data_IF_018536638534
#
_entry.id   IF_018536638534
#
_cell.length_a   1.000
_cell.length_b   1.000
_cell.length_c   1.000
_cell.angle_alpha   90.00
_cell.angle_beta   90.00
_cell.angle_gamma   90.00
#
_symmetry.space_group_name_H-M   'P 1'
#
loop_
_entity.id
_entity.type
_entity.pdbx_description
1 polymer ?
#
# COMPACT_ATOMS: atom_id res chain seq x y z
N UNK A 1 -0.06 14.62 -8.58
CA UNK A 1 -0.75 13.80 -8.42
C UNK A 1 0.66 12.55 -8.07
N UNK A 2 0.96 12.15 -6.73
CA UNK A 2 1.96 11.01 -6.77
C UNK A 2 1.52 10.05 -6.52
N UNK A 3 2.47 9.16 -7.23
CA UNK A 3 1.87 7.24 -7.34
C UNK A 3 3.20 6.51 -6.74
N UNK A 4 3.14 6.81 -5.39
CA UNK A 4 4.21 6.40 -4.10
C UNK A 4 4.80 4.59 -4.45
N UNK A 5 5.65 3.94 -4.78
CA UNK A 5 5.74 2.74 -4.50
C UNK A 5 5.09 1.63 -5.82
N UNK A 6 5.14 2.65 -6.71
CA UNK A 6 4.55 2.25 -7.81
C UNK A 6 4.49 1.24 -8.77
N UNK A 7 5.59 0.20 -8.66
CA UNK A 7 6.27 -0.78 -9.19
C UNK A 7 6.27 -0.84 -10.64
N UNK A 8 5.11 -1.74 -11.29
CA UNK A 8 4.69 -1.95 -12.88
C UNK A 8 4.08 -0.99 -13.33
N UNK A 9 3.20 -0.51 -12.61
CA UNK A 9 1.77 0.02 -12.64
C UNK A 9 1.77 1.58 -12.69
N UNK A 10 2.49 2.03 -13.72
CA UNK A 10 2.33 3.42 -14.13
C UNK A 10 1.21 3.73 -14.56
N UNK A 11 1.34 4.83 -13.75
CA UNK A 11 -0.22 5.58 -13.89
C UNK A 11 -0.18 7.07 -15.25
N UNK A 12 -0.71 7.11 -16.10
CA UNK A 12 -0.77 8.70 -17.00
C UNK A 12 -1.16 10.00 -15.65
N UNK A 13 -0.96 10.85 -16.26
CA UNK A 13 -0.55 11.63 -15.50
C UNK A 13 -0.53 12.27 -14.02
N UNK A 14 0.39 10.94 -13.41
CA UNK A 14 0.33 11.05 -12.09
C UNK A 14 2.11 10.60 -12.10
N UNK A 15 3.09 12.04 -11.08
CA UNK A 15 4.16 11.53 -10.80
C UNK A 15 4.37 10.19 -9.99
N UNK A 16 4.76 8.90 -10.98
CA UNK A 16 5.14 7.87 -10.81
C UNK A 16 6.42 7.53 -10.38
N UNK A 17 6.36 6.98 -9.27
CA UNK A 17 8.05 7.22 -7.80
C UNK A 17 8.02 5.55 -7.62
N UNK A 18 9.46 5.34 -7.57
CA UNK A 18 9.70 3.81 -7.02
C UNK A 18 11.43 3.94 -7.09
N UNK A 19 11.70 2.79 -6.25
CA UNK A 19 13.57 2.50 -5.93
C UNK A 19 13.53 1.42 -7.04
N UNK A 20 14.32 1.94 -7.96
CA UNK A 20 14.12 1.05 -9.27
C UNK A 20 15.65 0.51 -9.08
N UNK A 21 15.98 -0.29 -8.58
CA UNK A 21 17.54 -1.16 -8.21
C UNK A 21 17.82 -1.54 -9.28
N UNK A 22 17.04 -2.12 -10.16
CA UNK A 22 17.46 -2.61 -11.73
C UNK A 22 16.95 -1.63 -12.57
N UNK A 23 17.99 -0.75 -13.74
CA UNK A 23 17.91 0.17 -14.62
C UNK A 23 17.20 -0.54 -15.77
N UNK A 24 16.25 -1.71 -15.70
CA UNK A 24 15.80 -1.66 -17.18
C UNK A 24 14.13 -2.10 -16.97
N UNK A 25 13.70 -2.49 -15.83
CA UNK A 25 12.76 -2.98 -15.96
C UNK A 25 11.42 -2.08 -15.61
N UNK A 26 11.69 -0.93 -15.01
CA UNK A 26 10.44 -0.05 -14.40
C UNK A 26 10.74 1.26 -15.11
N UNK A 27 8.91 1.85 -16.07
CA UNK A 27 8.54 3.37 -16.28
C UNK A 27 8.55 4.09 -15.05
N UNK A 28 9.59 4.95 -14.68
CA UNK A 28 9.21 5.84 -13.72
C UNK A 28 9.43 6.98 -14.14
N UNK A 29 9.05 8.00 -13.57
CA UNK A 29 9.03 9.66 -13.77
C UNK A 29 10.23 9.74 -12.36
N UNK A 30 10.05 9.50 -11.46
CA UNK A 30 11.56 9.80 -10.41
C UNK A 30 12.17 7.95 -9.58
N UNK A 31 13.14 8.01 -10.09
CA UNK A 31 13.49 6.77 -9.33
C UNK A 31 13.60 7.53 -7.94
N UNK A 32 13.60 6.98 -7.00
CA UNK A 32 13.87 7.48 -5.37
C UNK A 32 13.90 6.23 -4.64
N UNK A 33 14.71 6.32 -3.24
CA UNK A 33 14.39 5.71 -1.98
C UNK A 33 13.23 6.04 -1.25
N UNK A 34 12.22 5.68 -0.84
CA UNK A 34 11.01 6.28 -0.38
C UNK A 34 11.22 6.08 1.18
N UNK A 35 12.13 5.35 1.59
CA UNK A 35 12.63 5.56 3.07
C UNK A 35 13.47 6.82 3.21
N UNK A 36 13.62 7.63 2.20
CA UNK A 36 14.36 8.92 2.69
C UNK A 36 12.84 10.20 2.42
N UNK A 37 12.91 11.56 2.53
CA UNK A 37 11.88 12.27 2.41
C UNK A 37 11.84 12.65 1.25
N UNK A 38 10.27 12.57 0.60
CA UNK A 38 10.14 13.11 -1.05
C UNK A 38 10.83 13.99 -1.24
N UNK A 39 11.40 14.25 -2.78
CA UNK A 39 11.92 15.38 -3.00
C UNK A 39 10.64 16.62 -3.31
N UNK A 40 9.79 16.77 -2.71
CA UNK A 40 8.41 17.72 -2.91
C UNK A 40 8.86 19.02 -2.06
N UNK A 41 7.88 19.80 -2.38
CA UNK A 41 7.82 21.00 -1.28
C UNK A 41 6.50 20.60 -0.33
N UNK A 42 6.67 21.04 0.85
CA UNK A 42 5.64 21.35 1.91
C UNK A 42 4.13 21.39 0.62
N UNK A 43 3.20 20.90 1.15
CA UNK A 43 1.67 21.11 0.77
C UNK A 43 2.01 21.49 -0.40
N UNK A 44 2.47 20.90 -1.22
CA UNK A 44 2.58 20.72 -2.97
C UNK A 44 1.73 19.61 -3.82
N UNK A 45 1.12 18.69 -3.12
CA UNK A 45 0.61 17.34 -3.51
C UNK A 45 -0.85 17.68 -3.39
N UNK A 46 -1.92 17.58 -4.37
CA UNK A 46 -3.01 16.97 -4.09
C UNK A 46 -3.78 15.81 -3.90
N UNK A 47 -3.20 14.74 -4.43
CA UNK A 47 -3.58 13.59 -4.40
C UNK A 47 -2.27 12.59 -4.18
N UNK A 48 -2.47 11.22 -3.45
CA UNK A 48 -1.65 10.78 -3.24
C UNK A 48 -1.66 8.94 -3.45
N UNK A 49 -1.70 8.06 -3.89
CA UNK A 49 -2.38 6.32 -4.19
C UNK A 49 -0.83 5.77 -4.07
N UNK A 50 -1.06 4.74 -3.07
CA UNK A 50 0.28 3.54 -3.43
C UNK A 50 -1.05 2.37 -3.01
N UNK A 51 0.08 1.59 -3.29
CA UNK A 51 -0.82 -0.03 -3.69
C UNK A 51 0.21 -0.54 -2.84
N UNK A 52 0.17 -1.67 -2.25
CA UNK A 52 1.54 -2.72 -1.63
C UNK A 52 2.76 -1.90 -1.73
N UNK A 53 3.02 -0.86 -0.90
CA UNK A 53 3.77 -0.09 -0.50
C UNK A 53 4.23 -0.50 0.91
N UNK A 54 3.96 0.13 1.67
CA UNK A 54 3.90 0.19 3.51
C UNK A 54 4.72 -0.70 4.05
N UNK A 55 3.46 -2.17 3.47
CA UNK A 55 4.20 -3.45 4.18
C UNK A 55 5.44 -3.68 3.51
N UNK A 56 6.26 -3.19 2.72
CA UNK A 56 7.47 -3.61 2.95
C UNK A 56 8.48 -2.62 3.29
N UNK A 57 7.80 -1.59 4.01
CA UNK A 57 8.93 -0.74 4.92
C UNK A 57 9.12 -1.57 6.57
N UNK A 58 10.04 -1.59 6.94
CA UNK A 58 9.90 -1.67 8.50
C UNK A 58 8.83 -0.68 9.41
N UNK A 59 8.29 -0.92 10.95
CA UNK A 59 7.46 -0.02 11.26
C UNK A 59 7.86 1.31 11.75
N UNK A 60 9.10 1.55 11.64
CA UNK A 60 9.78 2.66 11.58
C UNK A 60 10.12 3.62 10.21
N UNK A 61 10.27 2.82 9.60
CA UNK A 61 10.64 3.60 7.97
C UNK A 61 9.28 3.43 7.59
N UNK A 62 8.20 3.38 7.97
CA UNK A 62 6.40 3.22 7.59
C UNK A 62 6.04 4.14 8.07
N UNK A 63 6.50 4.50 9.55
CA UNK A 63 6.11 5.45 10.32
C UNK A 63 6.62 7.19 9.22
N UNK A 64 7.74 6.80 9.19
CA UNK A 64 8.74 8.26 8.67
C UNK A 64 8.08 8.41 7.37
N UNK A 65 7.69 7.31 6.62
CA UNK A 65 7.05 8.11 5.14
C UNK A 65 5.90 8.21 5.20
N UNK A 66 4.81 8.43 6.28
CA UNK A 66 3.37 8.60 6.89
C UNK A 66 3.27 9.53 6.56
N UNK A 67 4.46 9.96 7.67
CA UNK A 67 4.89 11.65 8.07
C UNK A 67 5.22 12.18 6.59
N UNK A 68 5.90 11.89 6.22
CA UNK A 68 6.50 12.65 4.39
C UNK A 68 5.33 12.74 3.58
N UNK A 69 4.85 11.92 3.42
CA UNK A 69 3.37 11.85 2.65
C UNK A 69 2.19 12.71 3.04
N UNK A 70 2.36 12.95 4.56
CA UNK A 70 1.73 13.88 5.06
C UNK A 70 2.12 15.56 4.82
N UNK A 71 3.29 15.09 4.86
CA UNK A 71 4.28 16.89 4.80
C UNK A 71 3.91 17.22 3.18
N UNK A 72 3.98 16.51 2.33
CA UNK A 72 3.89 17.15 0.86
C UNK A 72 2.47 17.55 0.59
N UNK A 73 1.36 16.74 1.17
CA UNK A 73 0.07 17.03 0.45
C UNK A 73 -0.49 18.38 1.30
N UNK A 74 -1.29 18.68 0.34
CA UNK A 74 -2.21 20.14 0.63
C UNK A 74 -2.68 20.37 1.45
N UNK A 75 -3.46 21.26 2.46
CA UNK A 75 -4.44 21.04 3.67
C UNK A 75 -5.64 20.90 2.77
N UNK A 76 -6.12 19.70 2.93
CA UNK A 76 -7.41 19.06 2.42
C UNK A 76 -7.07 17.82 1.06
N UNK A 77 -5.52 18.13 1.07
CA UNK A 77 -4.96 16.93 0.12
C UNK A 77 -5.56 15.51 0.59
N UNK A 78 -5.83 14.21 -0.42
CA UNK A 78 -6.13 13.06 -0.11
C UNK A 78 -4.92 11.89 -0.04
N UNK A 79 -4.45 10.79 0.51
CA UNK A 79 -4.02 9.94 0.25
C UNK A 79 -4.98 8.62 0.29
N UNK A 80 -5.02 7.95 -0.82
CA UNK A 80 -5.57 6.52 -1.03
C UNK A 80 -4.59 5.57 -0.63
N UNK A 81 -4.26 4.52 0.36
CA UNK A 81 -3.79 3.64 0.47
C UNK A 81 -4.21 2.01 0.17
N UNK A 82 -3.59 1.40 -0.41
CA UNK A 82 -4.20 0.03 -0.53
C UNK A 82 -2.82 -1.10 0.03
N UNK A 83 -3.56 -1.62 0.77
CA UNK A 83 -2.49 -2.81 1.39
C UNK A 83 -2.98 -4.21 1.83
N UNK A 84 -2.19 -5.23 2.21
CA UNK A 84 -2.65 -6.50 2.83
C UNK A 84 -3.18 -6.53 3.85
N UNK A 85 -4.67 -6.71 4.65
CA UNK A 85 -4.92 -6.92 5.73
C UNK A 85 -4.65 -8.03 6.79
N UNK A 86 -4.15 -7.54 8.09
CA UNK A 86 -3.90 -8.81 8.84
C UNK A 86 -5.11 -9.46 9.20
N UNK A 87 -6.01 -9.00 9.68
CA UNK A 87 -7.44 -9.57 9.69
C UNK A 87 -7.85 -10.70 9.36
N UNK A 88 -7.78 -10.24 7.59
CA UNK A 88 -8.11 -10.71 6.51
C UNK A 88 -7.47 -12.23 6.13
N UNK A 89 -5.80 -11.98 6.48
CA UNK A 89 -4.71 -13.06 6.51
C UNK A 89 -5.06 -13.97 8.02
N UNK A 90 -5.30 -13.37 8.77
CA UNK A 90 -5.69 -14.34 9.93
C UNK A 90 -6.49 -15.19 9.94
N UNK A 91 -8.03 -14.86 9.57
CA UNK A 91 -9.37 -15.09 9.44
C UNK A 91 -8.94 -15.95 8.36
N UNK A 92 -8.24 -16.08 7.08
CA UNK A 92 -8.03 -16.84 5.84
C UNK A 92 -7.17 -18.48 6.82
N UNK A 93 -6.17 -18.09 7.74
CA UNK A 93 -5.30 -19.41 8.71
C UNK A 93 -6.62 -19.90 9.14
N UNK A 94 -7.88 -19.30 9.44
CA UNK A 94 -8.62 -20.02 10.70
C UNK A 94 -9.36 -20.63 9.76
N UNK A 95 -9.96 -19.74 9.29
CA UNK A 95 -11.27 -20.56 8.10
C UNK A 95 -11.45 -20.87 7.08
N UNK A 96 -10.49 -20.95 6.36
CA UNK A 96 -10.27 -21.10 4.45
C UNK A 96 -9.52 -22.36 4.50
N UNK A 97 -9.75 -23.59 4.30
CA UNK A 97 -8.96 -24.86 3.47
C UNK A 97 -7.91 -24.21 2.24
N UNK A 98 -6.86 -25.18 2.80
CA UNK A 98 -5.45 -24.35 1.38
C UNK A 98 -6.56 -25.06 0.18
N UNK A 99 -6.54 -25.88 -0.12
CA UNK A 99 -7.50 -26.36 -1.33
C UNK A 99 -8.55 -25.44 -1.73
N UNK A 100 -9.23 -24.29 -1.45
CA UNK A 100 -10.28 -23.05 -1.76
C UNK A 100 -9.84 -22.09 -1.61
N UNK A 101 -7.89 -21.86 -1.35
CA UNK A 101 -7.88 -20.29 -1.11
C UNK A 101 -6.95 -19.76 -2.78
N UNK A 102 -8.01 -18.85 -3.48
CA UNK A 102 -8.05 -18.74 -4.22
C UNK A 102 -6.81 -17.90 -5.42
N UNK A 103 -5.82 -17.49 -3.91
CA UNK A 103 -4.68 -16.74 -3.58
C UNK A 103 -3.64 -17.61 -4.61
N UNK A 104 -3.76 -18.83 -3.68
CA UNK A 104 -2.52 -20.15 -3.98
C UNK A 104 -2.86 -20.68 -5.58
N UNK A 105 -3.84 -20.98 -6.03
CA UNK A 105 -4.39 -21.19 -7.26
C UNK A 105 -3.85 -19.80 -8.05
N UNK A 106 -4.54 -18.70 -7.98
CA UNK A 106 -4.24 -17.67 -9.05
C UNK A 106 -2.49 -17.45 -9.28
N UNK A 107 -1.30 -17.37 -8.45
CA UNK A 107 -0.33 -17.10 -8.15
C UNK A 107 0.84 -18.22 -8.66
N UNK A 108 0.06 -19.40 -8.85
CA UNK A 108 0.65 -20.87 -9.10
C UNK A 108 1.65 -21.39 -7.76
N UNK A 109 1.36 -20.73 -6.74
CA UNK A 109 1.55 -21.42 -5.26
C UNK A 109 0.88 -22.51 -4.73
N UNK A 110 1.10 -23.63 -5.82
CA UNK A 110 0.29 -24.94 -5.01
C UNK A 110 1.75 -25.56 -4.61
N UNK A 111 2.82 -25.18 -4.25
CA UNK A 111 4.12 -25.84 -3.53
C UNK A 111 4.01 -25.30 -1.75
N UNK A 112 2.82 -24.38 -1.53
CA UNK A 112 1.70 -24.68 -0.60
C UNK A 112 1.49 -25.30 0.17
N UNK A 113 1.31 -26.01 1.03
CA UNK A 113 0.58 -27.34 1.36
C UNK A 113 -0.06 -27.23 2.59
N UNK A 114 0.17 -26.19 3.53
CA UNK A 114 -0.10 -26.28 4.65
C UNK A 114 -0.42 -24.34 5.09
N UNK A 115 -1.42 -24.53 6.36
CA UNK A 115 -1.69 -23.07 6.97
C UNK A 115 -0.61 -22.36 7.55
N UNK A 116 0.19 -22.98 8.09
CA UNK A 116 1.58 -22.12 8.30
C UNK A 116 2.48 -21.65 7.32
N UNK A 117 2.41 -22.64 6.13
CA UNK A 117 3.65 -22.23 5.12
C UNK A 117 2.37 -20.98 4.46
N UNK A 118 1.23 -21.13 4.22
CA UNK A 118 0.77 -19.79 3.60
C UNK A 118 0.40 -18.39 4.57
N UNK A 119 0.78 -18.51 5.97
CA UNK A 119 0.52 -17.11 6.82
C UNK A 119 2.07 -16.87 6.82
N UNK A 120 3.13 -17.61 6.63
CA UNK A 120 4.68 -17.39 6.55
C UNK A 120 5.17 -16.68 5.20
N UNK A 121 4.26 -16.76 4.08
CA UNK A 121 4.40 -16.86 2.77
C UNK A 121 3.99 -15.34 3.08
N UNK A 122 2.55 -14.86 3.45
CA UNK A 122 2.07 -13.45 3.39
C UNK A 122 2.43 -12.51 4.26
N UNK A 123 3.37 -12.79 5.33
CA UNK A 123 4.35 -12.18 6.17
C UNK A 123 5.20 -12.11 6.01
N UNK A 124 6.27 -12.63 4.71
CA UNK A 124 7.78 -12.60 4.72
C UNK A 124 8.02 -12.82 3.27
N UNK A 125 7.22 -13.33 2.03
CA UNK A 125 7.43 -13.31 0.82
C UNK A 125 7.06 -11.92 0.41
N UNK A 126 7.82 -11.89 -1.01
CA UNK A 126 7.81 -10.70 -1.88
C UNK A 126 8.36 -9.08 -0.89
N UNK A 127 8.94 -9.48 0.13
CA UNK A 127 9.79 -8.75 1.06
C UNK A 127 8.81 -7.55 2.48
N UNK A 128 7.76 -8.42 2.24
CA UNK A 128 7.05 -8.08 3.59
C UNK A 128 7.99 -7.78 4.67
N UNK A 129 7.42 -6.95 5.56
CA UNK A 129 8.43 -6.81 6.96
C UNK A 129 7.33 -6.21 7.43
N UNK A 130 6.12 -5.63 7.65
CA UNK A 130 5.04 -5.51 8.52
C UNK A 130 3.93 -5.37 7.74
N UNK A 131 2.57 -5.86 8.52
CA UNK A 131 1.72 -6.16 7.81
C UNK A 131 0.70 -5.72 8.72
N UNK A 132 -0.20 -4.41 8.09
CA UNK A 132 -1.07 -3.65 9.25
C UNK A 132 -2.87 -4.09 9.23
N UNK A 133 -3.22 -4.20 9.97
CA UNK A 133 -4.35 -4.34 10.27
C UNK A 133 -5.28 -2.90 10.22
N UNK A 134 -6.44 -2.68 10.24
CA UNK A 134 -7.19 -1.42 10.46
C UNK A 134 -6.73 -0.60 11.78
N UNK A 135 -6.66 -1.18 12.69
CA UNK A 135 -6.47 -0.33 14.01
C UNK A 135 -5.10 0.07 13.92
N UNK A 136 -4.15 -0.76 13.56
CA UNK A 136 -2.83 -0.12 13.69
C UNK A 136 -2.59 0.85 12.42
N UNK A 137 -2.79 0.45 11.17
CA UNK A 137 -2.88 1.74 10.27
C UNK A 137 -3.67 2.78 10.78
N UNK A 138 -4.57 3.01 10.91
CA UNK A 138 -5.20 4.24 11.77
C UNK A 138 -4.28 4.82 12.68
N UNK A 139 -4.07 4.29 13.74
CA UNK A 139 -3.12 4.72 15.05
C UNK A 139 -2.39 5.42 14.35
N UNK A 140 -1.53 4.76 13.05
CA UNK A 140 -0.32 5.09 12.72
C UNK A 140 -0.39 6.53 12.08
N UNK A 141 -1.82 6.70 11.21
CA UNK A 141 -1.91 7.95 10.58
C UNK A 141 -2.54 9.11 11.30
N UNK A 142 -3.14 8.50 12.10
CA UNK A 142 -3.40 10.14 13.42
C UNK A 142 -2.11 10.58 13.91
N UNK A 143 -1.32 9.53 14.25
CA UNK A 143 0.43 9.85 15.06
C UNK A 143 0.71 10.76 14.25
N UNK A 144 0.77 10.58 12.32
CA UNK A 144 1.30 10.95 11.35
C UNK A 144 0.59 12.62 11.54
N UNK A 145 -0.55 12.49 12.26
CA UNK A 145 -1.50 13.99 11.95
C UNK A 145 -2.18 13.98 11.12
N UNK A 146 -3.04 12.40 9.96
CA UNK A 146 -4.12 12.96 9.37
C UNK A 146 -5.64 12.40 10.06
N UNK A 147 -6.35 13.83 9.86
CA UNK A 147 -7.66 14.27 10.77
C UNK A 147 -8.72 13.30 10.15
N UNK A 148 -8.72 12.78 9.05
CA UNK A 148 -10.16 11.89 8.74
C UNK A 148 -9.49 10.75 7.87
N UNK A 149 -9.77 9.60 8.88
CA UNK A 149 -9.45 8.58 7.73
C UNK A 149 -10.78 7.42 8.09
N UNK A 150 -10.77 7.05 6.52
CA UNK A 150 -11.96 6.08 6.35
C UNK A 150 -12.01 4.83 5.50
N UNK A 151 -12.14 3.65 6.19
CA UNK A 151 -12.06 2.26 5.29
C UNK A 151 -12.74 2.48 3.92
N UNK A 152 -12.28 2.13 2.80
CA UNK A 152 -12.85 2.18 1.87
C UNK A 152 -12.75 0.36 1.05
N UNK A 153 -13.81 0.74 -0.51
CA UNK A 153 -13.83 -0.48 -0.62
C UNK A 153 -12.83 -0.47 -2.06
N UNK A 154 -12.70 -1.00 -2.59
CA UNK A 154 -11.56 -1.84 -3.66
C UNK A 154 -12.40 -0.75 -4.98
N UNK A 155 -11.52 -0.11 -5.78
CA UNK A 155 -12.08 0.64 -6.71
C UNK A 155 -12.97 2.17 -6.55
N UNK A 156 -13.53 2.14 -5.09
CA UNK A 156 -14.57 3.02 -4.84
C UNK A 156 -13.98 4.29 -4.13
N UNK A 157 -13.86 5.74 -4.49
CA UNK A 157 -13.46 6.73 -4.09
C UNK A 157 -14.81 7.96 -3.81
N UNK A 158 -15.14 8.68 -3.00
CA UNK A 158 -15.65 10.01 -3.38
C UNK A 158 -14.88 10.86 -4.49
N UNK A 159 -13.66 11.05 -4.69
CA UNK A 159 -12.75 11.60 -5.10
C UNK A 159 -12.47 10.84 -6.99
N UNK A 160 -13.17 11.69 -7.84
CA UNK A 160 -12.89 11.06 -9.05
C UNK A 160 -11.27 10.38 -9.22
N UNK A 161 -10.64 11.20 -8.83
CA UNK A 161 -8.78 11.12 -9.34
C UNK A 161 -8.89 9.32 -8.59
N UNK A 162 -9.12 9.36 -7.85
CA UNK A 162 -8.99 7.82 -6.63
C UNK A 162 -9.72 7.16 -6.85
N UNK A 163 -10.41 6.94 -7.83
CA UNK A 163 -11.39 5.41 -8.66
C UNK A 163 -10.53 4.81 -9.52
N UNK A 164 -11.03 3.58 -9.44
CA UNK A 164 -10.43 2.59 -10.25
C UNK A 164 -8.83 2.66 -10.22
N UNK A 165 -8.16 2.82 -8.95
CA UNK A 165 -6.56 3.39 -9.18
C UNK A 165 -6.23 2.13 -8.78
N UNK A 166 -6.77 0.86 -8.29
CA UNK A 166 -5.85 -0.44 -7.47
C UNK A 166 -6.05 -1.41 -8.94
N UNK A 167 -4.44 -2.24 -8.84
CA UNK A 167 -4.78 -3.02 -10.02
C UNK A 167 -5.08 -4.61 -9.30
N UNK A 168 -4.87 -4.49 -7.83
CA UNK A 168 -4.64 -6.20 -7.28
C UNK A 168 -5.82 -6.22 -6.19
N UNK A 169 -6.63 -7.24 -6.57
CA UNK A 169 -7.95 -7.68 -5.40
C UNK A 169 -7.55 -8.02 -4.96
N UNK A 170 -6.05 -8.50 -4.31
CA UNK A 170 -5.53 -8.67 -2.90
C UNK A 170 -5.39 -7.91 -1.83
N UNK A 171 -5.48 -6.71 -2.23
CA UNK A 171 -5.85 -5.15 -1.79
C UNK A 171 -6.73 -5.19 -1.06
N UNK A 172 -7.05 -5.59 0.46
CA UNK A 172 -7.97 -5.80 1.49
C UNK A 172 -8.14 -4.95 2.19
N UNK A 173 -6.81 -4.10 2.62
CA UNK A 173 -7.13 -3.01 3.89
C UNK A 173 -6.73 -2.10 2.66
N UNK A 174 -8.24 -1.02 2.55
CA UNK A 174 -8.07 0.08 1.58
C UNK A 174 -8.49 1.40 2.05
N UNK A 175 -7.84 2.52 2.09
CA UNK A 175 -8.24 3.38 3.36
C UNK A 175 -7.71 4.66 2.34
N UNK A 176 -8.49 5.45 2.26
CA UNK A 176 -8.48 7.03 2.14
C UNK A 176 -8.17 8.35 3.71
N UNK A 177 -7.21 8.87 3.56
CA UNK A 177 -6.99 9.54 4.68
C UNK A 177 -6.62 11.17 4.15
N UNK A 178 -7.24 11.92 4.69
CA UNK A 178 -7.10 13.75 4.58
C UNK A 178 -6.34 14.39 5.52
N UNK A 179 -5.27 15.24 4.82
CA UNK A 179 -4.84 16.10 5.47
C UNK A 179 -5.27 17.56 6.45
#
# INVERSE_FOLDING_TARGET
>A
KLNVGCGTDYKDGWINIDNNSDDNILKLDLSWDLRHPLPFDDKSVDFIFNEHFIEHLTVEEGQSAIKDLMRVLKPGGVMRMATPDLEVTIDKYINVPIEEDLVIKKFGLEFIKTRAERINIGFRWWGHKWIYDWEELERRLKEAGYKKNKRCQLHKSDYKELRNLEIRKESTLIVEVTK
#
